data_IF_134686423913
#
_entry.id   IF_134686423913
#
_cell.length_a   1.000
_cell.length_b   1.000
_cell.length_c   1.000
_cell.angle_alpha   90.00
_cell.angle_beta   90.00
_cell.angle_gamma   90.00
#
_symmetry.space_group_name_H-M   'P 1'
#
loop_
_entity.id
_entity.type
_entity.pdbx_description
1 polymer ?
#
# COMPACT_ATOMS: atom_id res chain seq x y z
N UNK A 1 5.41 -22.42 -36.67
CA UNK A 1 5.66 -21.92 -35.30
C UNK A 1 6.96 -22.04 -34.72
N UNK A 2 8.08 -20.97 -34.34
CA UNK A 2 9.59 -21.04 -33.69
C UNK A 2 9.11 -21.19 -32.00
N UNK A 3 8.95 -22.46 -31.65
CA UNK A 3 8.84 -23.08 -30.26
C UNK A 3 10.22 -22.40 -29.55
N UNK A 4 10.48 -21.28 -29.04
CA UNK A 4 11.66 -20.94 -28.57
C UNK A 4 11.69 -21.44 -26.56
N UNK A 5 12.19 -22.23 -26.39
CA UNK A 5 12.48 -22.99 -25.78
C UNK A 5 13.02 -22.20 -24.49
N UNK A 6 12.49 -21.67 -23.29
CA UNK A 6 12.44 -20.86 -21.52
C UNK A 6 13.82 -21.48 -21.35
N UNK A 7 15.11 -21.19 -21.13
CA UNK A 7 15.73 -22.12 -19.58
C UNK A 7 14.90 -22.02 -18.32
N UNK A 8 14.26 -22.91 -17.86
CA UNK A 8 13.80 -23.25 -16.68
C UNK A 8 13.92 -22.28 -15.29
N UNK A 9 15.63 -21.75 -15.18
CA UNK A 9 16.53 -21.11 -14.46
C UNK A 9 16.15 -19.38 -14.78
N UNK A 10 16.02 -19.07 -16.25
CA UNK A 10 15.31 -17.56 -16.75
C UNK A 10 13.82 -17.60 -16.39
N UNK A 11 12.88 -18.60 -16.56
CA UNK A 11 11.67 -18.24 -15.92
C UNK A 11 11.27 -17.82 -14.35
N UNK A 12 12.25 -18.68 -13.43
CA UNK A 12 12.23 -18.76 -12.41
C UNK A 12 12.80 -17.46 -12.03
N UNK A 13 14.02 -17.05 -12.14
CA UNK A 13 14.38 -15.67 -12.20
C UNK A 13 13.47 -14.41 -12.09
N UNK A 14 12.52 -14.53 -13.50
CA UNK A 14 11.33 -13.91 -13.74
C UNK A 14 10.43 -13.77 -12.56
N UNK A 15 9.63 -15.38 -12.58
CA UNK A 15 8.80 -14.65 -11.42
C UNK A 15 9.69 -14.33 -10.29
N UNK A 16 10.77 -14.66 -9.87
CA UNK A 16 11.14 -14.14 -8.39
C UNK A 16 11.04 -13.03 -8.22
N UNK A 17 11.56 -12.08 -9.57
CA UNK A 17 11.98 -10.74 -9.49
C UNK A 17 10.35 -9.96 -10.02
N UNK A 18 8.93 -10.16 -10.63
CA UNK A 18 8.10 -9.64 -10.23
C UNK A 18 7.42 -9.77 -9.08
N UNK A 19 7.41 -11.11 -8.91
CA UNK A 19 6.38 -11.50 -6.88
C UNK A 19 7.35 -10.32 -6.46
N UNK A 20 8.69 -10.23 -5.82
CA UNK A 20 9.37 -9.07 -5.12
C UNK A 20 9.16 -7.53 -5.68
N UNK A 21 8.54 -7.58 -6.97
CA UNK A 21 8.43 -5.77 -7.27
C UNK A 21 6.99 -5.55 -6.87
N UNK A 22 6.34 -6.67 -7.11
CA UNK A 22 4.52 -6.76 -6.31
C UNK A 22 4.44 -6.75 -5.16
N UNK A 23 5.03 -7.70 -4.56
CA UNK A 23 5.62 -7.06 -2.70
C UNK A 23 6.09 -5.61 -2.42
N UNK A 24 6.89 -5.34 -2.87
CA UNK A 24 7.17 -4.01 -3.07
C UNK A 24 5.99 -2.90 -2.96
N UNK A 25 5.41 -3.06 -4.09
CA UNK A 25 4.07 -2.13 -4.17
C UNK A 25 3.11 -2.51 -3.15
N UNK A 26 3.15 -3.77 -3.26
CA UNK A 26 1.62 -3.15 -2.00
C UNK A 26 1.92 -2.88 -0.76
N UNK A 27 3.11 -3.50 -0.20
CA UNK A 27 4.13 -3.01 0.45
C UNK A 27 4.23 -1.67 1.19
N UNK A 28 4.26 -0.81 -0.34
CA UNK A 28 4.51 0.77 -0.07
C UNK A 28 3.59 1.18 1.28
N UNK A 29 4.37 1.99 2.24
CA UNK A 29 3.97 2.61 2.88
C UNK A 29 3.44 4.30 1.95
N UNK A 30 2.06 4.26 1.78
CA UNK A 30 1.61 5.49 1.17
C UNK A 30 1.36 6.13 2.28
N UNK A 31 2.85 7.00 2.44
CA UNK A 31 2.60 8.13 3.69
C UNK A 31 2.21 8.85 2.49
N UNK A 32 2.39 9.47 1.42
CA UNK A 32 1.87 10.49 0.65
C UNK A 32 0.29 10.19 0.03
N UNK A 33 -0.27 11.46 0.53
CA UNK A 33 -1.84 11.89 0.51
C UNK A 33 -2.55 10.78 -0.31
N UNK A 34 -3.20 10.33 0.45
CA UNK A 34 -4.50 9.26 0.85
C UNK A 34 -5.39 9.77 -0.90
N UNK A 35 -4.95 9.25 -2.08
CA UNK A 35 -5.91 10.30 -3.68
C UNK A 35 -5.55 11.40 -3.53
N UNK A 36 -4.21 12.59 -2.88
CA UNK A 36 -4.14 13.60 -3.41
C UNK A 36 -4.73 14.65 -2.58
N UNK A 37 -5.48 14.39 -1.43
CA UNK A 37 -5.87 15.07 -0.10
C UNK A 37 -4.67 15.67 0.70
N UNK A 38 -3.71 15.55 0.58
CA UNK A 38 -2.68 16.32 1.22
C UNK A 38 -2.34 15.04 2.41
N UNK A 39 -1.66 15.52 3.46
CA UNK A 39 -0.91 14.58 4.69
C UNK A 39 -2.34 14.86 5.45
N UNK A 40 -3.16 13.82 6.35
CA UNK A 40 -3.48 13.57 7.51
C UNK A 40 -5.13 13.60 6.86
N UNK A 41 -5.32 13.62 5.79
CA UNK A 41 -6.42 13.53 4.78
C UNK A 41 -6.52 12.30 3.43
N UNK A 42 -7.45 11.68 3.58
CA UNK A 42 -7.99 10.44 2.26
C UNK A 42 -9.30 10.80 1.17
N UNK A 43 -9.25 10.67 0.44
CA UNK A 43 -10.59 10.72 -0.32
C UNK A 43 -11.56 9.79 -0.04
N UNK A 44 -12.25 10.16 0.34
CA UNK A 44 -13.91 9.53 0.62
C UNK A 44 -14.73 9.04 -0.53
N UNK A 45 -14.63 7.68 -0.46
CA UNK A 45 -14.76 6.25 -1.83
C UNK A 45 -16.53 7.63 -2.35
N UNK A 46 -17.16 7.79 -1.23
CA UNK A 46 -18.68 7.51 -1.45
C UNK A 46 -18.69 9.14 -2.46
N UNK A 47 -18.05 10.44 -2.25
CA UNK A 47 -18.68 11.62 -2.55
C UNK A 47 -17.38 12.05 -2.80
N UNK A 48 -16.13 11.25 -2.72
CA UNK A 48 -15.02 12.00 -3.38
C UNK A 48 -14.34 13.46 -2.68
N UNK A 49 -14.87 13.26 -1.58
CA UNK A 49 -14.26 14.77 -0.50
C UNK A 49 -13.42 14.52 0.45
N UNK A 50 -12.13 15.41 0.72
CA UNK A 50 -11.09 14.97 1.08
C UNK A 50 -11.75 15.04 2.65
N UNK A 51 -11.42 14.03 3.92
CA UNK A 51 -11.93 13.83 4.83
C UNK A 51 -10.49 12.93 5.57
N UNK A 52 -10.76 13.60 6.82
CA UNK A 52 -10.18 13.44 8.17
C UNK A 52 -9.48 11.50 7.98
N UNK A 53 -8.06 11.37 8.07
CA UNK A 53 -7.63 9.91 8.21
C UNK A 53 -8.01 9.10 9.61
N UNK A 54 -8.87 9.36 10.22
CA UNK A 54 -9.20 9.18 11.51
C UNK A 54 -9.33 7.00 11.31
N UNK A 55 -9.23 6.69 12.09
CA UNK A 55 -8.63 5.29 12.42
C UNK A 55 -10.35 4.93 12.40
N UNK A 56 -10.71 4.29 11.38
CA UNK A 56 -11.78 3.48 11.21
C UNK A 56 -11.75 2.08 11.52
N UNK A 57 -12.69 0.90 11.50
CA UNK A 57 -13.00 -0.25 11.88
C UNK A 57 -11.58 -1.28 11.67
N UNK A 58 -11.13 -2.04 12.58
CA UNK A 58 -10.00 -2.55 12.42
C UNK A 58 -8.46 -2.03 12.01
N UNK A 59 -8.61 -0.51 12.40
CA UNK A 59 -7.58 0.42 13.15
C UNK A 59 -6.89 -0.18 13.90
N UNK A 60 -5.74 -0.10 14.35
CA UNK A 60 -4.51 -0.57 15.65
C UNK A 60 -3.85 0.90 15.86
N UNK A 61 -4.16 1.01 17.29
CA UNK A 61 -2.91 1.98 17.41
C UNK A 61 -1.91 2.15 17.05
N UNK A 62 -1.10 3.01 16.77
CA UNK A 62 0.61 3.06 16.69
C UNK A 62 1.20 3.64 18.10
N UNK A 63 1.51 3.32 18.75
CA UNK A 63 1.96 3.72 20.25
C UNK A 63 3.54 4.21 20.03
N UNK A 64 3.95 4.43 19.20
CA UNK A 64 5.40 5.28 18.63
C UNK A 64 4.77 6.40 18.01
N UNK A 65 3.86 6.76 17.45
CA UNK A 65 3.88 7.62 16.38
C UNK A 65 2.27 8.40 16.90
N UNK A 66 2.47 9.32 18.05
CA UNK A 66 1.33 10.41 17.98
C UNK A 66 0.53 10.59 16.94
N UNK A 67 -0.85 10.24 16.85
CA UNK A 67 -1.62 10.99 15.86
C UNK A 67 -1.48 9.78 14.23
N UNK A 68 -1.04 8.45 14.21
CA UNK A 68 -0.97 7.97 13.51
C UNK A 68 -1.64 6.35 14.06
N UNK A 69 -2.19 5.20 13.53
CA UNK A 69 -3.03 4.22 13.58
C UNK A 69 -2.30 3.54 12.78
N UNK A 70 -2.65 2.16 12.05
CA UNK A 70 -2.02 0.86 11.87
C UNK A 70 -3.41 0.26 11.13
N UNK A 71 -3.91 -0.31 9.55
CA UNK A 71 -4.90 -0.53 9.19
C UNK A 71 -5.13 -1.93 9.24
N UNK A 72 -5.54 -2.99 8.76
CA UNK A 72 -5.70 -4.45 8.83
C UNK A 72 -4.63 -4.79 7.89
N UNK A 73 -3.78 -4.32 6.99
CA UNK A 73 -2.75 -4.53 6.23
C UNK A 73 -1.51 -4.09 7.31
N UNK A 74 -1.33 -3.93 8.23
CA UNK A 74 -0.65 -3.28 9.16
C UNK A 74 0.39 -2.14 8.70
N UNK A 75 -0.38 -1.18 7.46
CA UNK A 75 0.34 -0.53 6.82
C UNK A 75 -0.09 1.44 7.74
N UNK A 76 1.04 1.68 8.40
CA UNK A 76 1.17 3.13 8.99
C UNK A 76 0.30 4.14 8.59
N UNK A 77 -0.68 4.97 9.21
CA UNK A 77 -1.49 5.96 8.48
C UNK A 77 -1.54 7.03 9.93
N UNK A 78 -1.31 8.60 9.37
CA UNK A 78 -1.75 9.40 10.39
C UNK A 78 -3.12 10.54 9.33
N UNK A 79 -3.19 11.31 11.31
CA UNK A 79 -4.19 12.16 10.39
C UNK A 79 -3.93 13.38 11.63
N UNK A 80 -2.83 13.94 11.76
CA UNK A 80 -2.25 14.92 12.59
C UNK A 80 -0.79 14.76 12.40
#
# INVERSE_FOLDING_TARGET
MNARSVCFQGLLRNIAMISLLLMAVVFTSTANAAQGCGYGYHRAIHNGVCVLNYPGPYATPAPYHPGCWRNMWGQLRCFR
#
